data_IF_873665515001
#
_entry.id   IF_873665515001
#
_cell.length_a   1.000
_cell.length_b   1.000
_cell.length_c   1.000
_cell.angle_alpha   90.00
_cell.angle_beta   90.00
_cell.angle_gamma   90.00
#
_symmetry.space_group_name_H-M   'P 1'
#
loop_
_entity.id
_entity.type
_entity.pdbx_description
1 polymer ?
#
# COMPACT_ATOMS: atom_id res chain seq x y z
N UNK A 1 0.18 -7.99 5.11
CA UNK A 1 1.82 -7.50 5.09
C UNK A 1 1.59 -6.02 5.60
N UNK A 2 2.54 -5.20 5.94
CA UNK A 2 2.70 -3.97 6.55
C UNK A 2 3.90 -3.46 5.96
N UNK A 3 4.44 -2.22 5.68
CA UNK A 3 5.58 -1.41 5.65
C UNK A 3 5.61 -0.60 6.75
N UNK A 4 7.18 -0.34 7.19
CA UNK A 4 7.50 0.40 8.14
C UNK A 4 8.51 1.09 7.66
N UNK A 5 8.09 2.53 7.85
CA UNK A 5 8.99 3.82 7.83
C UNK A 5 9.12 4.24 9.36
N UNK A 6 10.74 4.13 10.19
CA UNK A 6 10.49 4.81 11.62
C UNK A 6 11.16 6.35 10.61
N UNK A 7 10.22 7.25 11.76
CA UNK A 7 10.62 8.55 11.76
C UNK A 7 12.30 9.19 13.02
N UNK A 8 12.82 9.82 12.59
CA UNK A 8 13.87 9.85 13.42
C UNK A 8 13.41 10.49 15.04
N UNK A 9 11.87 10.98 14.99
CA UNK A 9 11.35 11.46 16.27
C UNK A 9 11.12 10.22 16.85
N UNK A 10 11.30 8.91 16.56
CA UNK A 10 10.86 7.80 17.07
C UNK A 10 9.06 6.82 17.26
N UNK A 11 8.29 7.95 16.12
CA UNK A 11 7.12 7.65 15.87
C UNK A 11 7.66 6.44 14.52
N UNK A 12 6.59 5.24 14.61
CA UNK A 12 6.84 4.77 13.63
C UNK A 12 5.54 4.66 12.41
N UNK A 13 5.67 5.12 11.00
CA UNK A 13 4.58 4.96 10.10
C UNK A 13 4.57 4.10 9.46
N UNK A 14 3.32 3.43 9.06
CA UNK A 14 2.92 1.86 8.71
C UNK A 14 2.18 2.41 7.39
N UNK A 15 2.14 1.83 6.44
CA UNK A 15 1.62 1.63 5.02
C UNK A 15 0.25 0.11 5.72
N UNK A 16 -0.30 0.28 5.38
CA UNK A 16 -1.43 -0.76 5.83
C UNK A 16 -2.42 -1.07 4.67
N UNK A 17 -2.20 -2.39 4.06
CA UNK A 17 -3.56 -2.66 2.71
C UNK A 17 -5.04 -2.52 3.48
N UNK A 18 -5.77 -1.37 3.84
CA UNK A 18 -6.84 -1.36 4.16
C UNK A 18 -8.27 -2.00 2.99
N UNK A 19 -7.85 -1.64 1.96
CA UNK A 19 -8.91 -2.80 0.78
C UNK A 19 -8.26 -3.54 -0.04
N UNK A 20 -8.52 -4.63 -0.38
CA UNK A 20 -8.35 -4.92 -1.40
C UNK A 20 -9.20 -5.42 -2.54
N UNK A 21 -9.16 -5.62 -3.19
CA UNK A 21 -10.81 -5.98 -4.40
C UNK A 21 -10.29 -6.23 -5.51
N UNK A 22 -9.96 -7.90 -5.50
CA UNK A 22 -9.51 -8.99 -7.28
C UNK A 22 -10.22 -8.94 -8.12
N UNK A 23 -10.52 -9.13 -9.34
CA UNK A 23 -11.56 -9.50 -9.99
C UNK A 23 -10.49 -10.51 -10.88
N UNK A 24 -10.86 -11.76 -10.65
CA UNK A 24 -10.20 -12.54 -11.42
C UNK A 24 -11.29 -12.45 -12.96
N UNK A 25 -10.74 -12.69 -14.14
CA UNK A 25 -11.50 -12.44 -15.88
C UNK A 25 -11.13 -14.09 -15.80
N UNK A 26 -9.88 -14.80 -15.41
CA UNK A 26 -9.60 -15.95 -16.06
C UNK A 26 -8.63 -16.73 -15.11
N UNK A 27 -8.60 -17.66 -15.28
CA UNK A 27 -7.93 -18.77 -14.52
C UNK A 27 -5.78 -18.62 -14.75
N UNK A 28 -5.37 -18.44 -13.86
CA UNK A 28 -4.02 -18.24 -14.13
C UNK A 28 -3.39 -19.92 -13.62
N UNK A 29 -2.42 -20.58 -14.78
CA UNK A 29 -1.92 -21.66 -14.78
C UNK A 29 -0.67 -21.64 -14.07
N UNK A 30 -0.29 -22.72 -13.43
CA UNK A 30 0.73 -23.30 -12.95
C UNK A 30 1.88 -22.90 -13.67
N UNK A 31 3.19 -22.35 -13.60
CA UNK A 31 4.20 -21.70 -13.98
C UNK A 31 4.37 -21.14 -14.66
N UNK A 32 2.83 -20.34 -15.07
CA UNK A 32 2.68 -19.07 -15.90
C UNK A 32 3.70 -17.95 -15.62
N UNK A 33 4.36 -17.62 -16.62
CA UNK A 33 5.22 -15.92 -16.33
C UNK A 33 3.65 -15.16 -16.97
N UNK A 34 3.49 -13.98 -15.67
CA UNK A 34 2.66 -12.92 -15.77
C UNK A 34 3.07 -11.78 -15.78
N UNK A 35 2.79 -10.76 -16.20
CA UNK A 35 3.20 -9.75 -15.99
C UNK A 35 1.82 -9.06 -15.22
N UNK A 36 2.53 -7.86 -14.26
CA UNK A 36 1.81 -7.28 -13.56
C UNK A 36 1.90 -5.85 -13.39
N UNK A 37 0.82 -4.83 -14.00
CA UNK A 37 1.16 -3.91 -14.00
C UNK A 37 -0.03 -2.91 -13.45
N UNK A 38 0.75 -1.41 -13.08
CA UNK A 38 0.16 -0.63 -12.17
C UNK A 38 -0.71 0.18 -13.16
N UNK A 39 -1.78 0.04 -13.37
CA UNK A 39 -2.93 0.91 -14.51
C UNK A 39 -2.63 2.48 -14.45
N UNK A 40 -2.99 2.72 -12.99
CA UNK A 40 -3.72 3.95 -12.33
C UNK A 40 -3.02 3.97 -10.76
N UNK A 41 -2.28 5.07 -10.16
CA UNK A 41 -2.34 5.54 -8.97
C UNK A 41 -3.31 6.99 -8.73
N UNK A 42 -4.12 6.99 -7.65
CA UNK A 42 -5.01 7.57 -6.90
C UNK A 42 -4.12 7.59 -5.83
N UNK A 43 -3.49 9.34 -5.51
CA UNK A 43 -3.05 9.99 -4.33
C UNK A 43 -4.65 10.72 -3.42
N UNK A 44 -4.25 10.05 -2.26
CA UNK A 44 -5.57 10.69 -1.54
C UNK A 44 -4.58 11.03 -0.33
N UNK A 45 -5.29 12.15 0.87
CA UNK A 45 -4.19 12.73 2.14
C UNK A 45 -3.95 12.13 3.01
N UNK A 46 -4.84 10.74 3.34
CA UNK A 46 -4.08 9.56 3.81
C UNK A 46 -3.81 8.42 3.23
N UNK A 47 -3.97 7.95 2.38
CA UNK A 47 -4.29 6.51 1.84
C UNK A 47 -3.32 6.64 0.17
N UNK A 48 -3.26 5.42 -0.47
CA UNK A 48 -2.53 5.79 -1.79
C UNK A 48 -3.44 4.64 -2.16
N UNK A 49 -4.02 4.44 -3.60
CA UNK A 49 -4.75 3.97 -4.27
C UNK A 49 -4.12 3.29 -5.56
N UNK A 50 -4.10 1.93 -5.89
CA UNK A 50 -3.69 1.16 -6.81
C UNK A 50 -4.56 1.32 -7.51
N UNK A 51 -4.41 1.09 -9.22
CA UNK A 51 -5.15 -0.02 -9.53
C UNK A 51 -4.39 -0.84 -10.63
N UNK A 52 -4.27 -1.96 -10.42
CA UNK A 52 -3.86 -3.19 -11.00
C UNK A 52 -3.97 -4.23 -11.72
N UNK A 53 -3.53 -4.42 -12.86
CA UNK A 53 -3.53 -5.16 -13.88
C UNK A 53 -3.00 -6.67 -14.03
N UNK A 54 -3.42 -7.36 -14.32
CA UNK A 54 -1.96 -9.24 -14.22
C UNK A 54 -2.33 -9.36 -15.93
N UNK A 55 -1.48 -9.47 -16.84
CA UNK A 55 -1.89 -10.07 -17.47
C UNK A 55 -0.97 -11.35 -18.16
N UNK A 56 -1.47 -12.27 -19.02
CA UNK A 56 -0.88 -13.41 -19.65
C UNK A 56 0.41 -12.53 -21.12
N UNK A 57 1.36 -13.21 -20.86
CA UNK A 57 2.16 -12.58 -21.95
C UNK A 57 1.90 -14.12 -23.47
N UNK A 58 1.02 -13.60 -24.39
CA UNK A 58 0.99 -15.11 -25.58
C UNK A 58 2.13 -14.63 -26.23
N UNK A 59 2.41 -16.16 -26.61
CA UNK A 59 3.59 -16.30 -27.43
C UNK A 59 2.81 -15.95 -28.99
N UNK A 60 3.97 -14.76 -29.73
CA UNK A 60 3.82 -14.12 -30.90
C UNK A 60 3.45 -15.10 -31.77
N UNK A 61 2.32 -15.55 -32.31
CA UNK A 61 2.36 -16.20 -33.61
C UNK A 61 2.30 -15.13 -35.15
N UNK A 62 3.16 -14.63 -35.49
CA UNK A 62 3.64 -14.07 -37.00
C UNK A 62 2.95 -12.67 -36.87
N UNK A 63 3.95 -11.91 -37.27
CA UNK A 63 3.90 -10.89 -38.12
C UNK A 63 2.93 -9.99 -37.83
N UNK A 64 2.74 -9.04 -36.63
CA UNK A 64 2.65 -7.32 -36.29
C UNK A 64 2.65 -7.38 -34.86
N UNK A 65 3.41 -6.10 -34.60
CA UNK A 65 4.61 -5.65 -33.35
C UNK A 65 2.72 -4.76 -32.55
N UNK A 66 2.16 -6.10 -32.12
CA UNK A 66 1.03 -5.98 -31.22
C UNK A 66 0.91 -6.32 -30.01
N UNK A 67 1.26 -5.80 -28.67
CA UNK A 67 1.76 -6.50 -27.52
C UNK A 67 0.69 -7.55 -27.05
N UNK A 68 0.20 -8.95 -28.03
CA UNK A 68 -0.39 -10.22 -27.60
C UNK A 68 -0.59 -10.34 -26.40
N UNK A 69 -0.90 -9.21 -25.22
CA UNK A 69 -1.66 -9.63 -23.77
C UNK A 69 -2.91 -9.51 -23.49
N UNK A 70 -2.72 -10.87 -22.52
CA UNK A 70 -4.33 -11.42 -22.36
C UNK A 70 -4.51 -10.60 -20.61
N UNK A 71 -5.88 -9.91 -20.61
CA UNK A 71 -6.22 -10.20 -19.41
C UNK A 71 -6.63 -10.76 -18.14
N UNK A 72 -5.77 -11.07 -17.45
CA UNK A 72 -6.41 -12.56 -16.28
C UNK A 72 -6.75 -11.80 -14.87
N UNK A 73 -6.67 -10.50 -14.30
CA UNK A 73 -7.11 -10.13 -13.31
C UNK A 73 -7.26 -8.43 -13.52
N UNK A 74 -8.09 -7.43 -12.98
CA UNK A 74 -8.16 -6.25 -12.77
C UNK A 74 -8.18 -6.03 -10.99
N UNK A 75 -7.26 -5.21 -10.50
CA UNK A 75 -7.69 -4.85 -9.23
C UNK A 75 -7.41 -3.98 -8.48
N UNK A 76 -8.19 -3.47 -7.27
CA UNK A 76 -7.77 -2.68 -6.40
C UNK A 76 -7.32 -2.25 -5.26
N UNK A 77 -6.50 -1.50 -4.86
CA UNK A 77 -5.77 -1.95 -3.75
C UNK A 77 -5.71 -0.38 -3.03
N UNK A 78 -6.49 0.02 -1.76
CA UNK A 78 -6.59 0.73 -1.26
C UNK A 78 -4.96 0.78 -0.04
N UNK A 79 -3.90 1.85 0.08
CA UNK A 79 -3.17 1.78 1.54
C UNK A 79 -3.30 2.86 2.24
N UNK A 80 -3.81 2.42 3.05
CA UNK A 80 -3.75 3.71 4.39
C UNK A 80 -2.27 3.60 5.20
N UNK A 81 -2.32 5.03 5.18
CA UNK A 81 -0.95 5.67 5.73
C UNK A 81 -1.46 6.23 7.33
N UNK A 82 -0.74 5.55 8.22
CA UNK A 82 -0.86 5.28 9.94
C UNK A 82 0.27 5.51 11.13
N UNK A 83 -0.24 5.58 12.15
CA UNK A 83 1.28 6.18 12.78
C UNK A 83 1.08 4.91 14.20
N UNK A 84 2.37 4.53 14.72
CA UNK A 84 1.46 4.64 16.06
C UNK A 84 2.34 5.65 16.89
N UNK A 85 1.29 5.52 17.80
CA UNK A 85 1.20 6.73 18.72
C UNK A 85 2.23 6.29 20.26
N UNK A 86 3.92 6.35 19.99
CA UNK A 86 4.91 5.72 20.71
C UNK A 86 4.37 7.32 22.30
N UNK A 87 3.63 7.37 22.70
CA UNK A 87 4.09 7.91 24.13
C UNK A 87 3.00 7.24 25.16
N UNK A 88 3.70 6.35 26.18
CA UNK A 88 3.46 6.66 27.61
C UNK A 88 3.33 8.44 28.08
N UNK A 89 1.94 8.77 28.38
CA UNK A 89 1.95 9.66 28.90
C UNK A 89 2.07 9.69 30.37
N UNK A 90 3.08 10.29 31.05
CA UNK A 90 3.06 10.11 32.44
C UNK A 90 1.98 10.67 33.32
N UNK A 91 0.70 10.36 33.70
CA UNK A 91 -0.28 11.05 34.23
C UNK A 91 0.62 11.25 35.35
N UNK A 92 0.57 12.84 35.74
CA UNK A 92 1.24 13.11 37.17
C UNK A 92 -0.65 13.21 37.38
N UNK A 93 0.01 12.35 38.41
CA UNK A 93 -1.12 12.50 39.95
C UNK A 93 -0.18 11.11 41.16
N UNK A 94 0.54 12.29 41.97
CA UNK A 94 0.39 11.67 43.34
C UNK A 94 -0.90 11.34 43.75
N UNK A 95 -0.94 9.89 44.04
CA UNK A 95 -1.23 9.42 45.13
C UNK A 95 -1.43 7.75 45.01
N UNK A 96 -1.03 7.25 46.42
CA UNK A 96 -0.78 5.80 46.67
C UNK A 96 -2.29 4.88 47.01
N UNK A 97 -2.01 4.07 45.78
CA UNK A 97 -2.39 2.82 46.75
C UNK A 97 -3.32 1.63 45.57
N UNK A 98 -2.41 0.35 45.75
CA UNK A 98 -2.99 -1.27 45.43
C UNK A 98 -3.26 -1.55 44.21
N UNK A 99 -2.12 -2.25 44.07
CA UNK A 99 -2.31 -4.00 43.49
C UNK A 99 -3.69 -4.07 42.13
N UNK A 100 -2.98 -4.26 40.94
CA UNK A 100 -3.34 -4.89 40.25
C UNK A 100 -2.55 -5.41 39.00
N UNK A 101 -2.64 -7.45 38.79
CA UNK A 101 -1.78 -7.49 37.87
C UNK A 101 -2.44 -7.98 36.44
N UNK A 102 -2.88 -6.94 35.75
CA UNK A 102 -3.17 -7.27 33.74
C UNK A 102 -2.74 -6.60 33.46
N UNK A 103 -1.97 -6.11 32.61
CA UNK A 103 -1.82 -4.90 31.37
C UNK A 103 -1.42 -6.47 30.39
N UNK A 104 -2.83 -6.43 29.56
CA UNK A 104 -2.55 -7.03 28.51
C UNK A 104 -1.60 -6.33 27.61
N UNK A 105 -1.15 -6.83 26.21
CA UNK A 105 0.22 -6.02 25.60
C UNK A 105 -1.00 -4.89 25.16
N UNK A 106 -0.48 -3.72 25.49
CA UNK A 106 -1.05 -2.29 24.86
C UNK A 106 -0.17 -1.71 23.91
N UNK A 107 -1.27 -3.37 22.30
CA UNK A 107 -0.70 -2.57 21.11
C UNK A 107 -1.13 -1.16 20.93
N UNK A 108 -0.01 0.02 21.03
CA UNK A 108 -0.02 1.68 20.79
C UNK A 108 -1.31 2.42 19.64
N UNK A 109 -2.11 2.96 20.31
CA UNK A 109 -2.83 2.87 19.43
C UNK A 109 -2.43 3.69 17.89
N UNK A 110 -3.08 3.43 16.72
CA UNK A 110 -2.84 3.76 15.14
C UNK A 110 -3.39 4.70 14.96
N UNK A 111 -3.44 5.64 14.83
CA UNK A 111 -3.90 7.20 13.96
C UNK A 111 -3.70 7.15 12.31
N UNK A 112 -4.56 7.46 11.92
CA UNK A 112 -4.40 7.84 9.87
C UNK A 112 -3.45 9.31 9.91
N UNK A 113 -2.30 9.32 9.49
CA UNK A 113 -1.45 10.23 9.12
C UNK A 113 -1.61 10.65 7.45
N UNK A 114 -1.47 11.91 7.22
CA UNK A 114 -1.07 12.09 5.45
C UNK A 114 -0.12 11.19 5.21
N UNK A 115 0.21 11.10 3.45
CA UNK A 115 1.10 10.34 3.00
C UNK A 115 2.30 11.38 3.11
N UNK A 116 3.31 10.53 3.28
CA UNK A 116 4.50 11.56 3.87
C UNK A 116 4.87 12.84 2.39
N UNK A 117 5.60 13.65 2.75
CA UNK A 117 5.34 14.66 1.20
C UNK A 117 6.71 14.00 0.47
N UNK A 118 7.73 13.51 0.85
CA UNK A 118 8.45 12.62 0.04
C UNK A 118 7.86 11.82 -0.69
N UNK A 119 7.66 10.54 -0.67
CA UNK A 119 6.85 9.56 -0.86
C UNK A 119 5.72 10.03 -2.33
N UNK A 120 4.91 11.08 -1.23
CA UNK A 120 3.80 11.74 -2.56
C UNK A 120 4.27 12.49 -3.58
N UNK A 121 5.39 13.79 -3.48
CA UNK A 121 6.33 13.84 -4.33
C UNK A 121 6.72 12.64 -5.00
N UNK A 122 7.65 11.78 -5.10
CA UNK A 122 7.87 10.86 -5.57
C UNK A 122 7.13 10.20 -6.64
N UNK A 123 5.75 9.81 -6.05
CA UNK A 123 4.53 8.95 -6.47
C UNK A 123 4.27 9.99 -7.59
N UNK A 124 4.14 11.48 -6.96
CA UNK A 124 3.29 12.19 -8.49
C UNK A 124 4.36 12.58 -9.47
N UNK A 125 5.51 12.40 -9.61
CA UNK A 125 6.46 12.47 -10.53
C UNK A 125 6.54 11.13 -11.38
N UNK A 126 6.40 9.80 -10.46
CA UNK A 126 6.25 8.96 -11.29
C UNK A 126 4.99 8.15 -11.93
N UNK A 127 3.68 9.25 -11.93
CA UNK A 127 2.67 9.15 -12.40
C UNK A 127 2.94 10.20 -13.57
N UNK A 128 3.37 11.34 -13.44
CA UNK A 128 3.39 12.14 -14.61
C UNK A 128 4.57 11.31 -15.91
N UNK A 129 5.63 10.55 -15.37
CA UNK A 129 7.03 10.24 -16.19
C UNK A 129 5.89 9.10 -17.28
N UNK A 130 4.44 8.13 -16.18
CA UNK A 130 4.27 7.35 -17.05
C UNK A 130 2.60 7.57 -18.43
N UNK A 131 2.67 8.78 -17.72
CA UNK A 131 1.85 9.66 -18.69
C UNK A 131 2.05 10.31 -19.68
N UNK A 132 3.76 10.89 -19.64
CA UNK A 132 4.48 11.13 -20.72
C UNK A 132 5.25 10.24 -21.53
N UNK A 133 5.44 9.26 -20.91
CA UNK A 133 6.37 8.21 -22.00
C UNK A 133 5.52 7.70 -22.87
N UNK A 134 4.05 7.62 -22.80
CA UNK A 134 2.94 6.52 -23.64
C UNK A 134 2.56 7.37 -25.07
N UNK A 135 3.06 9.08 -25.28
CA UNK A 135 3.18 10.14 -26.19
C UNK A 135 4.24 9.55 -27.16
#
# INVERSE_FOLDING_TARGET
>A
MAIFLQTDSGEVQHFVVSQADLQYKRAILLDEVISVRIDKVELKPASIIFYQSIYRNLPNHGTTETDNSQLLSSTKIVIACVQNLVKPEPMSNDEIGSDKPDTAATTPPMRPIRVPKKLRVTIEQAIDEQVNGQQ
#
